data_IF_035240424055
#
_entry.id   IF_035240424055
#
_cell.length_a   1.000
_cell.length_b   1.000
_cell.length_c   1.000
_cell.angle_alpha   90.00
_cell.angle_beta   90.00
_cell.angle_gamma   90.00
#
_symmetry.space_group_name_H-M   'P 1'
#
loop_
_entity.id
_entity.type
_entity.pdbx_description
1 polymer ?
#
# COMPACT_ATOMS: atom_id res chain seq x y z
N UNK A 1 20.29 5.75 -31.06
CA UNK A 1 19.38 6.94 -31.18
C UNK A 1 18.66 6.14 -30.14
N UNK A 2 18.53 6.56 -28.87
CA UNK A 2 17.68 6.07 -27.54
C UNK A 2 17.23 6.92 -27.50
N UNK A 3 17.26 8.24 -27.55
CA UNK A 3 16.72 9.36 -26.44
C UNK A 3 15.12 9.14 -25.48
N UNK A 4 14.13 8.65 -26.53
CA UNK A 4 12.83 9.12 -26.03
C UNK A 4 12.59 8.13 -24.95
N UNK A 5 12.72 6.57 -24.68
CA UNK A 5 12.70 5.54 -23.68
C UNK A 5 13.61 6.04 -22.16
N UNK A 6 14.88 6.66 -22.38
CA UNK A 6 15.16 7.13 -21.25
C UNK A 6 14.02 8.08 -20.17
N UNK A 7 14.13 9.34 -21.22
CA UNK A 7 13.53 10.66 -20.83
C UNK A 7 11.93 10.03 -19.74
N UNK A 8 11.16 9.40 -20.73
CA UNK A 8 9.59 8.73 -20.34
C UNK A 8 10.14 7.88 -18.90
N UNK A 9 11.12 7.31 -19.04
CA UNK A 9 11.87 6.53 -17.26
C UNK A 9 11.73 7.63 -16.36
N UNK A 10 12.40 8.83 -16.63
CA UNK A 10 13.08 9.82 -16.17
C UNK A 10 12.21 10.23 -14.83
N UNK A 11 10.92 10.91 -16.30
CA UNK A 11 9.15 11.54 -16.02
C UNK A 11 8.66 11.02 -14.70
N UNK A 12 8.51 9.32 -15.05
CA UNK A 12 7.94 8.37 -13.96
C UNK A 12 8.81 8.04 -12.93
N UNK A 13 9.62 8.33 -12.94
CA UNK A 13 10.24 8.45 -11.68
C UNK A 13 10.16 9.38 -10.53
N UNK A 14 10.12 10.75 -10.74
CA UNK A 14 10.39 11.93 -10.66
C UNK A 14 8.52 12.34 -10.04
N UNK A 15 7.74 11.41 -10.90
CA UNK A 15 6.30 11.77 -10.73
C UNK A 15 6.00 10.58 -9.60
N UNK A 16 6.94 9.76 -9.01
CA UNK A 16 6.95 8.31 -8.12
C UNK A 16 7.23 8.71 -6.60
N UNK A 17 8.55 9.68 -7.32
CA UNK A 17 9.30 10.20 -6.24
C UNK A 17 8.37 11.22 -5.26
N UNK A 18 7.75 12.10 -5.87
CA UNK A 18 6.73 13.43 -5.69
C UNK A 18 5.82 12.68 -4.75
N UNK A 19 5.13 11.75 -5.49
CA UNK A 19 3.87 11.21 -4.77
C UNK A 19 4.63 10.25 -3.14
N UNK A 20 5.40 9.95 -3.50
CA UNK A 20 6.23 9.37 -2.27
C UNK A 20 6.39 10.22 -1.51
N UNK A 21 7.21 11.78 -1.46
CA UNK A 21 7.54 12.48 -0.74
C UNK A 21 6.24 12.98 -0.01
N UNK A 22 5.31 13.81 -1.12
CA UNK A 22 4.08 13.99 -0.70
C UNK A 22 3.34 12.86 0.53
N UNK A 23 3.27 11.80 0.46
CA UNK A 23 2.98 11.22 1.02
C UNK A 23 3.52 10.62 2.59
N UNK A 24 5.20 10.95 2.49
CA UNK A 24 5.95 10.90 3.56
C UNK A 24 5.59 12.22 4.28
N UNK A 25 5.63 13.55 3.70
CA UNK A 25 4.65 15.08 4.28
C UNK A 25 3.09 14.35 5.31
N UNK A 26 2.61 13.98 4.55
CA UNK A 26 1.34 13.79 4.88
C UNK A 26 1.02 12.69 5.99
N UNK A 27 2.00 11.37 6.19
CA UNK A 27 2.07 10.95 7.28
C UNK A 27 2.70 11.60 8.40
N UNK A 28 4.26 12.33 8.19
CA UNK A 28 4.55 13.22 9.39
C UNK A 28 3.51 14.06 10.15
N UNK A 29 2.93 14.64 9.17
CA UNK A 29 1.79 16.01 9.62
C UNK A 29 1.19 14.87 10.34
N UNK A 30 0.21 14.23 10.05
CA UNK A 30 -0.50 13.51 10.56
C UNK A 30 -0.62 12.68 11.80
N UNK A 31 1.03 12.39 11.97
CA UNK A 31 1.44 11.35 13.40
C UNK A 31 1.45 13.01 14.48
N UNK A 32 2.19 13.69 13.99
CA UNK A 32 2.74 14.92 14.89
C UNK A 32 0.89 15.18 15.68
N UNK A 33 -0.10 15.55 14.37
CA UNK A 33 -1.33 15.98 14.84
C UNK A 33 -2.16 14.92 16.07
N UNK A 34 -1.85 13.61 15.39
CA UNK A 34 -2.58 13.26 16.49
C UNK A 34 -1.52 12.87 17.69
N UNK A 35 -0.25 12.99 17.46
CA UNK A 35 0.43 13.19 19.25
C UNK A 35 -0.22 14.29 20.08
N UNK A 36 -0.13 15.13 19.59
CA UNK A 36 -0.80 16.47 19.96
C UNK A 36 -2.27 16.71 20.11
N UNK A 37 -3.13 15.46 19.64
CA UNK A 37 -4.25 15.28 19.72
C UNK A 37 -5.56 16.13 18.90
N UNK A 38 -4.92 16.23 18.01
CA UNK A 38 -5.62 17.35 17.20
C UNK A 38 -6.64 16.98 16.18
N UNK A 39 -5.83 15.76 15.60
CA UNK A 39 -6.83 14.83 14.92
C UNK A 39 -7.77 14.57 15.53
N UNK A 40 -8.44 14.73 16.65
CA UNK A 40 -9.39 14.37 17.41
C UNK A 40 -11.07 15.03 16.73
N UNK A 41 -11.05 16.22 16.87
CA UNK A 41 -12.13 16.52 16.14
C UNK A 41 -12.57 16.22 14.50
N UNK A 42 -11.71 16.09 13.61
CA UNK A 42 -11.69 15.45 12.36
C UNK A 42 -12.20 14.32 12.39
N UNK A 43 -11.46 13.12 13.51
CA UNK A 43 -11.75 11.79 13.04
C UNK A 43 -13.09 11.49 13.99
N UNK A 44 -13.63 12.14 14.76
CA UNK A 44 -14.85 12.20 15.46
C UNK A 44 -16.20 12.37 14.42
N UNK A 45 -15.68 14.13 13.41
CA UNK A 45 -16.70 14.44 12.56
C UNK A 45 -16.60 13.48 11.62
N UNK A 46 -15.86 12.96 10.62
CA UNK A 46 -15.60 11.77 10.00
C UNK A 46 -16.64 10.27 9.86
N UNK A 47 -16.10 9.65 11.64
CA UNK A 47 -16.75 8.73 12.02
C UNK A 47 -18.30 9.12 12.55
N UNK A 48 -18.61 10.11 12.58
CA UNK A 48 -20.32 10.22 12.81
C UNK A 48 -20.92 10.34 11.46
N UNK A 49 -20.46 11.13 10.77
CA UNK A 49 -20.93 11.35 9.40
C UNK A 49 -20.92 10.31 9.01
N UNK A 50 -20.39 8.93 8.73
CA UNK A 50 -20.09 7.70 8.34
C UNK A 50 -21.46 6.76 9.06
N UNK A 51 -21.05 7.10 10.21
CA UNK A 51 -22.04 6.01 11.64
C UNK A 51 -23.62 6.39 10.94
N UNK A 52 -24.37 7.38 10.77
CA UNK A 52 -25.47 7.89 10.83
C UNK A 52 -26.11 7.03 9.38
N UNK A 53 -25.08 6.42 8.71
CA UNK A 53 -25.91 6.00 7.63
C UNK A 53 -25.95 4.37 7.80
N UNK A 54 -25.56 3.81 9.04
CA UNK A 54 -25.26 2.44 9.65
C UNK A 54 -26.25 1.66 9.50
N UNK A 55 -26.51 0.73 8.44
CA UNK A 55 -27.53 -0.39 8.74
C UNK A 55 -27.07 -1.65 8.12
N UNK A 56 -28.23 -3.10 8.87
CA UNK A 56 -27.69 -3.82 8.86
C UNK A 56 -26.99 -4.46 7.15
N UNK A 57 -27.54 -4.28 6.04
CA UNK A 57 -26.99 -4.91 5.22
C UNK A 57 -25.77 -4.33 4.46
N UNK A 58 -25.72 -2.46 5.10
CA UNK A 58 -24.50 -2.04 4.76
C UNK A 58 -22.91 -2.63 5.58
N UNK A 59 -23.67 -2.83 6.68
CA UNK A 59 -22.14 -3.53 7.44
C UNK A 59 -22.36 -4.76 7.23
N UNK A 60 -22.87 -5.91 6.77
CA UNK A 60 -22.73 -7.06 6.41
C UNK A 60 -21.60 -6.80 4.93
N UNK A 61 -22.01 -5.91 4.21
CA UNK A 61 -21.24 -5.57 2.60
C UNK A 61 -19.92 -5.05 3.45
N UNK A 62 -19.78 -4.20 4.47
CA UNK A 62 -18.47 -3.19 4.90
C UNK A 62 -17.56 -4.36 5.67
N UNK A 63 -18.31 -5.54 6.29
CA UNK A 63 -17.23 -6.24 6.65
C UNK A 63 -17.04 -7.62 5.62
N UNK A 64 -17.48 -7.68 4.37
CA UNK A 64 -16.93 -8.67 3.23
C UNK A 64 -15.56 -7.80 2.71
N UNK A 65 -15.95 -6.23 2.58
CA UNK A 65 -14.69 -5.37 2.08
C UNK A 65 -13.69 -5.37 3.16
N UNK A 66 -13.73 -5.33 4.57
CA UNK A 66 -12.73 -5.21 5.63
C UNK A 66 -12.34 -6.74 5.39
N UNK A 67 -13.07 -8.19 5.42
CA UNK A 67 -12.09 -9.06 4.82
C UNK A 67 -11.07 -9.31 3.77
N UNK A 68 -11.68 -8.03 2.27
CA UNK A 68 -10.49 -8.36 1.70
C UNK A 68 -9.24 -8.01 2.02
N UNK A 69 -8.85 -6.77 3.25
CA UNK A 69 -7.96 -6.21 3.93
C UNK A 69 -7.54 -6.92 4.90
N UNK A 70 -7.91 -8.23 5.20
CA UNK A 70 -7.62 -8.97 6.50
C UNK A 70 -6.03 -9.86 6.06
N UNK A 71 -5.64 -9.79 6.74
CA UNK A 71 -4.25 -10.58 7.32
C UNK A 71 -4.49 -12.06 6.74
N UNK A 72 -5.35 -12.76 6.88
CA UNK A 72 -5.35 -14.51 6.41
C UNK A 72 -5.40 -13.74 4.47
N UNK A 73 -6.51 -13.23 3.89
CA UNK A 73 -6.45 -13.08 2.73
C UNK A 73 -5.75 -12.39 2.02
N UNK A 74 -4.96 -11.50 2.58
CA UNK A 74 -3.94 -10.84 1.92
C UNK A 74 -2.38 -11.50 1.93
N UNK A 75 -2.46 -12.41 3.04
CA UNK A 75 -1.35 -13.00 2.93
C UNK A 75 -1.84 -14.54 2.03
N UNK A 76 -2.86 -14.94 1.92
CA UNK A 76 -3.11 -16.01 1.24
C UNK A 76 -3.04 -15.79 -0.33
N UNK A 77 -3.42 -15.04 -0.46
CA UNK A 77 -3.40 -14.09 -1.87
C UNK A 77 -2.23 -13.54 -2.40
N UNK A 78 -1.45 -13.13 -1.64
CA UNK A 78 0.42 -13.31 -1.72
C UNK A 78 0.98 -13.99 -2.17
N UNK A 79 1.00 -15.09 -1.45
CA UNK A 79 1.49 -16.30 -1.20
C UNK A 79 1.13 -17.30 -2.96
N UNK A 80 -0.41 -17.09 -3.25
CA UNK A 80 -0.58 -17.82 -4.31
C UNK A 80 -0.18 -16.53 -5.53
N UNK A 81 -0.08 -15.19 -5.48
CA UNK A 81 0.61 -14.92 -6.35
C UNK A 81 2.10 -14.61 -6.91
N UNK A 82 2.64 -15.06 -5.70
CA UNK A 82 4.45 -15.66 -5.47
C UNK A 82 4.28 -16.90 -6.16
N UNK A 83 3.32 -17.80 -5.82
CA UNK A 83 4.06 -19.12 -6.56
C UNK A 83 3.24 -19.18 -7.75
N UNK A 84 2.67 -18.56 -8.63
CA UNK A 84 2.26 -18.06 -9.76
C UNK A 84 3.06 -17.24 -10.55
N UNK A 85 4.17 -16.59 -10.38
CA UNK A 85 5.23 -15.63 -10.75
C UNK A 85 5.87 -16.53 -10.70
N UNK A 86 6.47 -17.29 -9.99
CA UNK A 86 7.71 -18.65 -9.59
C UNK A 86 7.46 -19.47 -10.85
N UNK A 87 5.99 -20.18 -10.60
CA UNK A 87 5.63 -20.67 -11.96
C UNK A 87 5.85 -20.52 -13.00
N UNK A 88 5.69 -19.04 -13.44
CA UNK A 88 6.12 -18.56 -15.17
C UNK A 88 7.17 -17.85 -15.00
N UNK A 89 8.35 -18.25 -14.35
CA UNK A 89 9.57 -18.13 -14.15
C UNK A 89 9.99 -16.45 -13.71
N UNK A 90 9.09 -15.99 -13.57
CA UNK A 90 9.18 -14.29 -12.96
C UNK A 90 9.94 -13.84 -11.95
N UNK A 91 11.08 -14.65 -11.41
CA UNK A 91 11.38 -14.60 -9.99
C UNK A 91 11.69 -12.84 -9.44
N UNK A 92 11.82 -12.36 -10.15
CA UNK A 92 11.91 -10.65 -9.73
C UNK A 92 10.26 -10.13 -9.47
N UNK A 93 9.47 -10.59 -10.20
CA UNK A 93 8.31 -10.22 -9.75
C UNK A 93 7.80 -10.54 -8.33
N UNK A 94 8.03 -12.15 -8.20
CA UNK A 94 8.13 -12.38 -6.83
C UNK A 94 8.16 -12.07 -5.75
N UNK A 95 9.73 -11.78 -5.63
CA UNK A 95 10.83 -11.14 -5.14
C UNK A 95 10.56 -9.77 -4.60
N UNK A 96 10.01 -8.77 -5.78
CA UNK A 96 9.58 -7.65 -5.45
C UNK A 96 8.48 -7.72 -4.59
N UNK A 97 6.97 -8.72 -4.87
CA UNK A 97 5.81 -8.63 -4.15
C UNK A 97 6.35 -9.09 -2.68
N UNK A 98 7.28 -10.13 -2.74
CA UNK A 98 7.77 -10.75 -1.04
C UNK A 98 8.45 -9.68 -0.21
N UNK A 99 8.78 -8.80 -1.04
CA UNK A 99 9.85 -8.15 0.05
C UNK A 99 8.97 -6.72 0.40
N UNK A 100 8.41 -6.43 -0.73
CA UNK A 100 7.22 -5.36 -0.68
C UNK A 100 6.21 -5.71 0.71
N UNK A 101 5.26 -7.31 0.80
CA UNK A 101 4.71 -7.59 2.15
C UNK A 101 5.27 -7.84 3.60
N UNK A 102 6.84 -8.18 3.26
CA UNK A 102 7.20 -8.70 4.68
C UNK A 102 7.74 -7.20 5.25
N UNK A 103 8.30 -6.66 4.59
CA UNK A 103 8.70 -5.52 4.98
C UNK A 103 7.46 -4.42 5.66
N UNK A 104 6.50 -4.07 4.84
CA UNK A 104 5.14 -3.65 5.17
C UNK A 104 4.42 -4.38 6.63
N UNK A 105 4.86 -5.74 7.09
CA UNK A 105 4.76 -6.52 8.30
C UNK A 105 5.21 -6.32 9.47
N UNK A 106 6.31 -5.61 9.40
CA UNK A 106 7.82 -5.36 10.07
C UNK A 106 7.33 -3.73 10.23
N UNK A 107 7.14 -2.86 9.11
CA UNK A 107 6.65 -1.59 9.36
C UNK A 107 5.85 -1.45 10.07
N UNK A 108 4.53 -1.76 9.46
CA UNK A 108 3.55 -1.80 10.63
C UNK A 108 3.43 -2.22 12.25
N UNK A 109 4.33 -3.05 12.17
CA UNK A 109 4.17 -3.50 13.75
C UNK A 109 4.72 -2.50 14.37
N UNK A 110 6.15 -2.01 13.97
CA UNK A 110 7.46 -0.99 14.62
C UNK A 110 6.41 0.25 14.41
N UNK A 111 5.61 1.17 13.25
CA UNK A 111 5.20 2.24 13.46
C UNK A 111 3.80 1.99 14.65
N UNK A 112 3.01 0.38 14.75
CA UNK A 112 2.03 0.83 15.98
C UNK A 112 2.64 0.60 17.40
N UNK A 113 4.28 0.02 17.53
CA UNK A 113 4.68 0.26 18.63
C UNK A 113 5.87 1.68 18.65
N UNK A 114 5.50 2.55 18.09
CA UNK A 114 6.15 3.74 18.28
C UNK A 114 5.18 4.48 18.82
N UNK A 115 4.12 4.65 17.89
CA UNK A 115 2.94 5.42 18.39
C UNK A 115 1.54 5.32 19.57
N UNK A 116 1.67 3.88 19.67
CA UNK A 116 0.84 3.51 20.91
C UNK A 116 -0.85 3.92 21.14
N UNK A 117 -1.28 4.35 19.56
CA UNK A 117 -2.22 4.78 19.73
C UNK A 117 -3.26 3.82 20.35
N UNK A 118 -4.18 4.32 21.25
CA UNK A 118 -5.45 3.13 21.46
C UNK A 118 -6.55 3.14 20.46
N UNK A 119 -7.21 1.84 19.95
CA UNK A 119 -8.41 1.92 19.11
C UNK A 119 -9.37 2.63 19.76
N UNK A 120 -10.72 3.12 18.78
CA UNK A 120 -11.69 3.61 19.14
C UNK A 120 -12.68 2.28 19.68
N UNK A 121 -13.44 2.61 20.93
CA UNK A 121 -14.86 1.71 21.12
C UNK A 121 -15.10 0.77 19.70
N UNK A 122 -14.79 -0.57 19.13
CA UNK A 122 -15.71 -1.16 18.44
C UNK A 122 -17.10 -0.86 18.67
N UNK A 123 -17.84 -0.82 17.10
CA UNK A 123 -19.49 -0.53 17.76
C UNK A 123 -20.03 -2.26 17.31
N UNK A 124 -18.74 -2.77 16.40
CA UNK A 124 -19.52 -4.00 15.83
C UNK A 124 -18.51 -5.23 16.10
N UNK A 125 -18.26 -5.93 17.12
CA UNK A 125 -17.57 -6.83 17.49
C UNK A 125 -16.31 -6.60 18.53
N UNK A 126 -15.60 -7.81 19.26
CA UNK A 126 -14.68 -7.52 19.90
C UNK A 126 -13.76 -5.83 19.53
N UNK A 127 -13.14 -5.10 20.24
CA UNK A 127 -11.84 -4.49 19.54
C UNK A 127 -10.75 -4.99 19.34
N UNK A 128 -9.91 -5.31 18.17
CA UNK A 128 -8.74 -5.96 18.72
C UNK A 128 -7.87 -5.25 19.19
N UNK A 129 -7.01 -6.19 19.77
CA UNK A 129 -5.93 -5.32 21.13
C UNK A 129 -4.29 -5.18 20.68
N UNK A 130 -4.56 -4.84 19.27
CA UNK A 130 -3.09 -3.68 18.63
C UNK A 130 -3.56 -2.43 18.83
N UNK A 131 -2.53 -1.72 18.60
CA UNK A 131 -2.57 0.15 18.25
C UNK A 131 -3.06 -0.01 17.34
N UNK A 132 -4.10 1.49 17.07
CA UNK A 132 -4.34 2.09 15.87
C UNK A 132 -3.90 2.24 14.70
N UNK A 133 -2.64 3.28 15.19
CA UNK A 133 -1.96 3.69 14.13
C UNK A 133 -0.87 3.48 13.81
N UNK A 134 -0.02 3.52 12.58
CA UNK A 134 -1.40 3.28 11.16
C UNK A 134 -2.04 2.06 10.99
N UNK A 135 -3.28 2.13 10.14
CA UNK A 135 -4.22 1.52 9.90
C UNK A 135 -3.46 0.01 8.84
N UNK A 136 -3.02 -1.02 9.46
CA UNK A 136 -2.50 -1.97 8.43
C UNK A 136 -3.61 -2.56 7.78
N UNK A 137 -4.83 -2.96 7.87
CA UNK A 137 -5.42 -2.94 6.33
C UNK A 137 -5.47 -1.80 5.54
N UNK A 138 -5.15 -0.70 5.41
CA UNK A 138 -5.09 0.51 4.46
C UNK A 138 -4.06 0.16 4.13
N UNK A 139 -2.64 0.09 4.75
CA UNK A 139 -1.13 -0.02 4.21
C UNK A 139 -1.44 -0.94 3.63
N UNK A 140 -1.41 -2.13 3.98
CA UNK A 140 -1.42 -3.67 3.29
C UNK A 140 -2.15 -3.66 1.82
N UNK A 141 -3.18 -3.08 1.92
CA UNK A 141 -4.27 -2.94 0.90
C UNK A 141 -3.49 -2.33 -0.01
N UNK A 142 -2.93 -1.08 -0.10
CA UNK A 142 -2.01 -0.16 -0.94
C UNK A 142 -0.86 -1.45 -1.32
N UNK A 143 0.19 -1.70 -0.21
CA UNK A 143 0.67 -2.53 -0.62
C UNK A 143 1.25 -3.83 -1.16
N UNK A 144 -0.42 -4.60 -1.49
CA UNK A 144 -0.80 -5.97 -2.21
C UNK A 144 -1.13 -5.32 -3.42
N UNK A 145 -2.17 -4.69 -3.09
CA UNK A 145 -3.70 -4.40 -4.63
C UNK A 145 -3.24 -3.33 -5.43
N UNK A 146 -1.95 -2.71 -5.03
CA UNK A 146 -1.32 -1.42 -5.93
C UNK A 146 -0.38 -2.24 -6.43
N UNK A 147 0.58 -2.77 -5.43
CA UNK A 147 1.67 -3.84 -6.69
C UNK A 147 1.27 -4.53 -7.48
N UNK A 148 0.30 -5.37 -7.39
CA UNK A 148 -0.46 -5.81 -8.39
C UNK A 148 -0.97 -5.17 -9.60
N UNK A 149 -1.76 -3.92 -9.24
CA UNK A 149 -2.43 -3.09 -10.32
C UNK A 149 -1.57 -2.95 -11.16
N UNK A 150 0.02 -2.16 -10.52
CA UNK A 150 1.00 -2.05 -11.41
C UNK A 150 1.50 -3.30 -12.15
N UNK A 151 1.85 -4.51 -11.87
CA UNK A 151 2.33 -5.51 -12.72
C UNK A 151 1.03 -5.63 -13.60
N UNK A 152 -0.22 -5.97 -13.28
CA UNK A 152 -1.31 -6.39 -14.50
C UNK A 152 -0.98 -5.10 -15.50
N UNK A 153 -1.02 -3.61 -14.86
CA UNK A 153 -1.36 -2.80 -15.78
C UNK A 153 -0.32 -2.60 -17.07
N UNK A 154 1.22 -3.17 -16.30
CA UNK A 154 2.27 -3.09 -17.23
C UNK A 154 2.13 -4.33 -17.81
N UNK A 155 1.73 -5.03 -18.44
CA UNK A 155 1.38 -6.13 -19.04
C UNK A 155 -0.32 -6.03 -19.50
N UNK A 156 -0.83 -5.32 -19.46
CA UNK A 156 -2.51 -5.04 -20.38
C UNK A 156 -1.66 -4.04 -21.53
N UNK A 157 -2.64 -4.80 -22.60
CA UNK A 157 -2.95 -4.21 -23.91
C UNK A 157 -3.84 -3.12 -23.73
N UNK A 158 -3.38 -1.83 -24.37
CA UNK A 158 -4.50 -0.55 -24.61
C UNK A 158 -4.81 0.31 -23.23
N UNK A 159 -5.34 1.22 -23.61
CA UNK A 159 -5.23 2.40 -22.51
C UNK A 159 -6.36 2.10 -21.58
N UNK A 160 -7.85 1.82 -21.72
CA UNK A 160 -8.88 0.98 -21.29
C UNK A 160 -8.68 0.14 -20.36
N UNK A 161 -7.98 -1.14 -20.65
CA UNK A 161 -7.60 -2.07 -19.46
C UNK A 161 -6.57 -1.54 -18.84
N UNK A 162 -5.70 -0.53 -18.93
CA UNK A 162 -4.98 -0.12 -17.19
C UNK A 162 -5.88 1.18 -16.81
N UNK A 163 -6.38 1.44 -17.59
CA UNK A 163 -7.24 2.35 -16.61
C UNK A 163 -8.54 1.52 -15.70
N UNK A 164 -8.95 0.62 -16.28
CA UNK A 164 -10.08 -0.28 -15.54
C UNK A 164 -9.07 -1.57 -14.11
N UNK A 165 -7.84 -1.61 -14.46
CA UNK A 165 -7.15 -2.53 -13.29
C UNK A 165 -6.99 -1.22 -12.49
N UNK A 166 -6.55 -0.38 -12.40
CA UNK A 166 -6.51 1.07 -11.50
C UNK A 166 -7.59 2.02 -10.99
N UNK A 167 -8.19 2.11 -11.49
CA UNK A 167 -9.73 1.96 -11.28
C UNK A 167 -10.46 0.91 -10.23
N UNK A 168 -10.12 -0.31 -10.87
CA UNK A 168 -10.68 -1.02 -9.77
C UNK A 168 -9.58 -1.35 -8.49
N UNK A 169 -8.14 -1.07 -8.64
CA UNK A 169 -7.21 -1.12 -7.33
C UNK A 169 -8.00 -0.29 -6.99
N UNK A 170 -8.13 1.08 -6.81
CA UNK A 170 -8.09 2.15 -5.94
C UNK A 170 -9.65 2.36 -5.23
N UNK A 171 -10.80 1.49 -5.94
CA UNK A 171 -12.07 1.03 -5.30
C UNK A 171 -11.31 0.18 -4.56
N UNK A 172 -11.10 -0.61 -4.36
CA UNK A 172 -11.07 -1.89 -3.49
C UNK A 172 -10.11 -1.48 -1.99
N UNK A 173 -8.81 -0.51 -2.08
CA UNK A 173 -7.99 -0.08 -1.74
C UNK A 173 -8.82 0.86 -0.65
N UNK A 174 -9.73 1.57 -1.33
CA UNK A 174 -10.48 2.86 -1.07
C UNK A 174 -11.91 1.93 0.20
N UNK A 175 -12.46 0.85 -0.39
CA UNK A 175 -13.44 0.49 0.15
C UNK A 175 -12.85 -0.56 1.51
N UNK A 176 -11.49 -0.81 1.37
CA UNK A 176 -11.18 -1.70 2.95
C UNK A 176 -10.84 -0.33 3.26
N UNK A 177 -10.33 0.80 3.01
CA UNK A 177 -10.01 1.24 4.13
C UNK A 177 -11.30 2.30 5.01
N UNK A 178 -12.21 2.44 4.10
CA UNK A 178 -13.49 3.03 4.58
C UNK A 178 -14.79 2.10 5.40
N UNK A 179 -14.25 0.96 5.10
CA UNK A 179 -15.08 -0.21 6.08
C UNK A 179 -14.18 -0.45 7.24
N UNK A 180 -12.88 -0.02 7.38
CA UNK A 180 -11.97 0.43 8.75
C UNK A 180 -12.74 1.57 9.71
N UNK A 181 -13.25 2.48 8.74
CA UNK A 181 -14.05 3.66 9.76
C UNK A 181 -15.33 2.95 10.24
N UNK A 182 -15.87 2.56 9.01
CA UNK A 182 -17.59 2.13 9.66
C UNK A 182 -17.67 1.35 10.26
N UNK A 183 -16.82 0.16 10.47
CA UNK A 183 -17.06 -0.90 11.24
C UNK A 183 -16.09 -0.23 12.80
N UNK A 184 -15.89 1.06 13.36
CA UNK A 184 -15.70 1.73 14.05
C UNK A 184 -14.66 0.72 15.05
N UNK A 185 -13.37 0.58 14.26
CA UNK A 185 -11.95 -0.33 14.37
C UNK A 185 -10.62 0.89 14.30
N UNK A 186 -10.96 1.27 13.67
CA UNK A 186 -9.96 2.78 13.28
C UNK A 186 -10.27 4.04 12.71
N UNK A 187 -9.72 4.71 13.16
CA UNK A 187 -9.97 6.66 13.34
C UNK A 187 -9.93 6.67 11.89
N UNK A 188 -10.09 7.56 11.07
CA UNK A 188 -10.25 8.09 9.58
C UNK A 188 -8.63 8.61 9.71
N UNK A 189 -8.24 9.33 10.32
CA UNK A 189 -6.62 9.69 9.75
C UNK A 189 -5.62 8.74 10.23
N UNK A 190 -6.39 7.30 10.92
CA UNK A 190 -5.40 6.39 10.84
C UNK A 190 -5.03 5.34 9.53
N UNK A 191 -6.63 5.29 8.79
CA UNK A 191 -6.70 4.94 7.66
C UNK A 191 -5.52 5.85 6.56
N UNK A 192 -5.99 7.09 6.48
CA UNK A 192 -5.24 8.00 5.52
C UNK A 192 -3.78 7.71 5.73
N UNK A 193 -3.04 7.88 6.96
CA UNK A 193 -1.73 7.18 7.39
C UNK A 193 -1.13 6.35 6.97
N UNK A 194 -2.30 5.21 7.14
CA UNK A 194 -1.63 3.75 6.76
C UNK A 194 -1.86 3.84 5.12
N UNK A 195 -2.37 4.49 3.70
CA UNK A 195 -2.48 4.60 2.51
C UNK A 195 -1.35 5.11 2.42
N UNK A 196 -0.84 6.33 3.19
CA UNK A 196 0.34 7.33 2.95
C UNK A 196 1.54 6.49 3.34
N UNK A 197 2.03 5.79 4.23
CA UNK A 197 2.59 4.79 5.01
C UNK A 197 2.72 3.49 3.92
N UNK A 198 2.29 2.77 3.25
CA UNK A 198 2.23 1.76 2.18
C UNK A 198 2.87 2.19 0.94
N UNK A 199 2.40 3.55 0.29
CA UNK A 199 2.53 4.48 -0.83
C UNK A 199 4.13 4.79 -0.24
N UNK A 200 4.68 5.72 0.59
CA UNK A 200 6.07 5.34 1.07
C UNK A 200 6.96 3.88 0.55
N UNK A 201 6.55 3.36 1.35
CA UNK A 201 7.15 1.52 1.51
C UNK A 201 7.10 1.13 0.05
N UNK A 202 6.30 1.42 -1.20
CA UNK A 202 5.82 0.38 -2.27
C UNK A 202 6.93 1.63 -3.34
N UNK A 203 6.96 2.98 -2.57
CA UNK A 203 7.74 3.68 -3.70
C UNK A 203 9.93 3.26 -3.04
N UNK A 204 9.62 2.93 -2.00
CA UNK A 204 11.21 3.00 -1.50
C UNK A 204 11.70 1.12 -2.35
N UNK A 205 10.63 0.22 -2.06
CA UNK A 205 10.81 -0.89 -2.75
C UNK A 205 11.31 -0.82 -4.25
N UNK A 206 10.21 -0.21 -5.14
CA UNK A 206 10.48 -0.32 -6.38
C UNK A 206 11.87 0.82 -6.66
N UNK A 207 12.08 1.78 -5.53
CA UNK A 207 13.28 2.61 -6.29
C UNK A 207 14.84 1.81 -5.93
N UNK A 208 14.76 1.45 -4.62
CA UNK A 208 15.68 0.03 -4.65
C UNK A 208 16.01 -0.71 -5.24
N UNK A 209 15.05 -1.38 -6.01
CA UNK A 209 15.10 -2.38 -6.65
C UNK A 209 15.42 -1.82 -8.89
N UNK A 210 14.97 -0.42 -8.81
CA UNK A 210 15.93 -0.34 -10.01
C UNK A 210 16.97 0.30 -9.72
N UNK A 211 17.66 0.82 -8.86
CA UNK A 211 18.99 1.29 -8.37
C UNK A 211 19.60 -0.51 -8.59
N UNK A 212 19.40 -1.70 -7.49
CA UNK A 212 20.33 -3.09 -7.54
C UNK A 212 20.08 -3.60 -9.43
N UNK A 213 19.41 -3.35 -10.05
CA UNK A 213 19.00 -3.47 -11.34
C UNK A 213 19.70 -2.89 -11.61
N UNK A 214 20.05 -1.76 -12.83
CA UNK A 214 20.75 -0.75 -12.95
C UNK A 214 22.22 -0.91 -12.60
N UNK A 215 23.04 -0.84 -11.72
CA UNK A 215 24.41 -1.04 -10.97
C UNK A 215 24.64 -2.79 -11.20
N UNK A 216 23.86 -4.15 -11.34
CA UNK A 216 23.93 -5.38 -12.02
C UNK A 216 24.64 -5.61 -13.44
N UNK A 217 23.73 -4.52 -14.19
CA UNK A 217 23.65 -4.22 -15.40
C UNK A 217 24.96 -3.60 -16.33
N UNK A 218 25.53 -2.76 -15.02
CA UNK A 218 27.01 -1.89 -15.24
C UNK A 218 27.73 -3.30 -15.22
N UNK A 219 27.85 -3.88 -14.18
CA UNK A 219 28.85 -4.80 -13.90
C UNK A 219 28.69 -6.15 -14.92
N UNK A 220 28.13 -6.25 -15.26
CA UNK A 220 28.31 -7.35 -16.43
C UNK A 220 28.61 -6.60 -17.64
N UNK A 221 28.15 -5.28 -17.95
CA UNK A 221 29.36 -5.26 -18.79
C UNK A 221 30.10 -4.51 -19.00
N UNK A 222 31.14 -4.09 -17.73
CA UNK A 222 32.64 -3.99 -17.53
C UNK A 222 33.12 -5.23 -17.48
N UNK A 223 32.52 -6.58 -16.91
CA UNK A 223 33.07 -7.64 -17.13
C UNK A 223 33.05 -8.54 -18.30
N UNK A 224 32.24 -7.70 -19.21
CA UNK A 224 32.37 -8.64 -20.79
C UNK A 224 33.54 -7.46 -21.50
N UNK A 225 33.61 -5.99 -21.34
CA UNK A 225 34.82 -5.70 -21.93
C UNK A 225 35.63 -6.18 -21.32
N UNK A 226 36.39 -6.47 -20.20
CA UNK A 226 37.54 -6.77 -19.56
C UNK A 226 37.79 -8.15 -20.18
N UNK A 227 36.56 -9.28 -20.36
CA UNK A 227 37.29 -10.35 -21.45
C UNK A 227 37.73 -10.27 -22.79
N UNK A 228 37.32 -9.06 -23.35
CA UNK A 228 37.76 -8.56 -24.82
C UNK A 228 39.14 -7.74 -24.88
N UNK A 229 39.73 -7.37 -24.23
CA UNK A 229 41.28 -6.84 -23.93
C UNK A 229 42.09 -7.90 -23.34
#
# INVERSE_FOLDING_TARGET
MDKPKRVKSGFLLLGGLLIAATALFVFGWLAEEMLEGDTQKFDEFVRNAVHRHAAPGLTWFMQGCSFLGSVAVVTTLCVLAIAAFLYFRQAHTAALLAVTMAGMAVLDVALKLAFHRHRPVAYFGPTPTTYSFPSGHAMGSVCFYGVLAAILAARARGKVAKWCIWAGAVLVIGMIGYSRIYLVVHYPSDVIAGYCAGAVWVGAVVFLGKILRDGSEQEKEEMDRGKHR
#
